data_IF_339813913097
#
_entry.id   IF_339813913097
#
_cell.length_a   1.000
_cell.length_b   1.000
_cell.length_c   1.000
_cell.angle_alpha   90.00
_cell.angle_beta   90.00
_cell.angle_gamma   90.00
#
_symmetry.space_group_name_H-M   'P 1'
#
loop_
_entity.id
_entity.type
_entity.pdbx_description
1 polymer ?
#
# COMPACT_ATOMS: atom_id res chain seq x y z
N UNK A 1 23.85 3.88 -36.79
CA UNK A 1 22.64 3.37 -36.34
C UNK A 1 22.72 3.02 -34.78
N UNK A 2 23.36 2.51 -34.35
CA UNK A 2 23.30 1.99 -32.94
C UNK A 2 22.34 3.36 -31.40
N UNK A 3 23.29 4.80 -32.23
CA UNK A 3 22.82 5.80 -31.41
C UNK A 3 21.30 5.84 -31.39
N UNK A 4 20.96 5.73 -32.98
CA UNK A 4 19.32 6.52 -32.93
C UNK A 4 18.57 5.04 -32.58
N UNK A 5 19.25 3.71 -32.51
CA UNK A 5 18.23 2.64 -32.17
C UNK A 5 17.92 3.13 -30.73
N UNK A 6 18.85 3.58 -29.73
CA UNK A 6 19.01 3.57 -27.86
C UNK A 6 18.18 4.57 -28.02
N UNK A 7 17.81 5.99 -28.87
CA UNK A 7 16.80 7.08 -28.44
C UNK A 7 16.02 6.82 -29.36
N UNK A 8 15.61 5.77 -29.45
CA UNK A 8 13.84 5.04 -30.01
C UNK A 8 13.21 4.72 -29.01
N UNK A 9 14.34 3.55 -28.48
CA UNK A 9 13.94 2.60 -27.44
C UNK A 9 13.82 3.70 -25.85
N UNK A 10 14.77 4.77 -26.03
CA UNK A 10 14.22 5.33 -24.60
C UNK A 10 12.80 6.28 -24.76
N UNK A 11 12.53 6.57 -25.98
CA UNK A 11 11.30 7.67 -26.19
C UNK A 11 10.09 6.42 -26.13
N UNK A 12 10.23 5.13 -26.24
CA UNK A 12 9.07 4.24 -26.32
C UNK A 12 9.12 3.79 -24.72
N UNK A 13 10.62 3.51 -23.94
CA UNK A 13 10.05 3.10 -22.48
C UNK A 13 9.67 4.30 -22.13
N UNK A 14 9.69 5.60 -22.44
CA UNK A 14 9.37 6.72 -21.24
C UNK A 14 7.95 7.45 -21.66
N UNK A 15 7.32 6.47 -22.77
CA UNK A 15 6.05 7.01 -23.26
C UNK A 15 5.28 5.82 -22.58
N UNK A 16 5.68 4.50 -22.36
CA UNK A 16 5.27 3.45 -22.03
C UNK A 16 4.73 3.74 -20.33
N UNK A 17 5.86 4.04 -19.50
CA UNK A 17 5.99 4.35 -18.27
C UNK A 17 4.80 5.72 -18.07
N UNK A 18 4.72 6.74 -19.42
CA UNK A 18 4.00 7.84 -18.86
C UNK A 18 2.29 6.98 -19.19
N UNK A 19 2.18 6.49 -19.87
CA UNK A 19 0.63 5.50 -20.48
C UNK A 19 0.19 4.69 -19.09
N UNK A 20 1.34 3.74 -18.82
CA UNK A 20 1.08 2.90 -17.49
C UNK A 20 0.84 3.91 -15.94
N UNK A 21 0.82 4.91 -15.70
CA UNK A 21 1.12 5.58 -14.75
C UNK A 21 -0.26 6.34 -14.96
N UNK A 22 -0.93 6.79 -16.24
CA UNK A 22 -1.94 7.49 -16.20
C UNK A 22 -3.25 6.59 -16.73
N UNK A 23 -2.84 5.49 -16.31
CA UNK A 23 -3.89 4.02 -16.68
C UNK A 23 -4.13 3.64 -15.18
N UNK A 24 -3.03 3.50 -14.55
CA UNK A 24 -2.56 3.34 -13.16
C UNK A 24 -3.99 4.53 -12.25
N UNK A 25 -3.56 5.59 -12.84
CA UNK A 25 -4.32 6.78 -12.42
C UNK A 25 -5.60 7.01 -12.38
N UNK A 26 -6.31 6.86 -13.62
CA UNK A 26 -7.54 6.76 -13.98
C UNK A 26 -8.43 5.46 -13.67
N UNK A 27 -8.05 4.07 -13.34
CA UNK A 27 -8.70 3.24 -12.63
C UNK A 27 -8.85 3.26 -11.34
N UNK A 28 -7.79 3.66 -10.50
CA UNK A 28 -8.02 4.22 -9.70
C UNK A 28 -9.24 4.92 -8.91
N UNK A 29 -10.05 5.91 -9.58
CA UNK A 29 -10.73 6.69 -10.09
C UNK A 29 -11.93 5.96 -9.97
N UNK A 30 -12.15 5.03 -11.14
CA UNK A 30 -12.92 4.39 -11.69
C UNK A 30 -13.65 2.93 -10.32
N UNK A 31 -12.70 2.58 -9.95
CA UNK A 31 -11.95 1.61 -8.58
C UNK A 31 -13.17 2.46 -7.54
N UNK A 32 -12.91 3.66 -7.03
CA UNK A 32 -13.24 4.54 -6.00
C UNK A 32 -14.76 5.16 -6.32
N UNK A 33 -14.98 5.37 -7.43
CA UNK A 33 -16.38 5.85 -7.85
C UNK A 33 -17.45 4.74 -7.75
N UNK A 34 -17.07 3.32 -8.21
CA UNK A 34 -17.79 2.04 -8.04
C UNK A 34 -18.37 1.52 -6.67
N UNK A 35 -17.19 2.02 -6.16
CA UNK A 35 -17.39 1.83 -4.19
C UNK A 35 -18.16 2.71 -3.98
N UNK A 36 -17.80 4.14 -3.77
CA UNK A 36 -18.78 5.04 -3.19
C UNK A 36 -20.07 4.67 -3.43
N UNK A 37 -20.55 4.76 -5.21
CA UNK A 37 -22.15 4.66 -5.30
C UNK A 37 -22.52 3.17 -4.81
N UNK A 38 -21.77 2.18 -4.38
CA UNK A 38 -22.52 1.27 -4.13
C UNK A 38 -22.60 1.50 -2.61
N UNK A 39 -21.67 2.30 -1.68
CA UNK A 39 -22.21 2.67 -0.48
C UNK A 39 -23.34 3.96 -0.04
N UNK A 40 -23.24 4.28 -0.91
CA UNK A 40 -24.39 5.63 -0.91
C UNK A 40 -25.74 5.09 -1.50
N UNK A 41 -25.77 3.98 -2.41
CA UNK A 41 -26.90 3.22 -2.97
C UNK A 41 -27.36 2.24 -1.66
N UNK A 42 -26.81 2.03 -0.74
CA UNK A 42 -26.60 0.82 0.12
C UNK A 42 -28.94 1.30 0.44
N UNK A 43 -28.82 2.06 1.26
CA UNK A 43 -30.12 2.92 1.73
C UNK A 43 -30.89 2.88 1.21
N UNK A 44 -30.74 3.34 0.04
CA UNK A 44 -32.14 3.25 -1.50
C UNK A 44 -32.19 1.82 -1.53
N UNK A 45 -31.43 0.92 -2.09
CA UNK A 45 -31.55 -0.32 -2.62
C UNK A 45 -32.37 -1.12 -1.10
N UNK A 46 -32.14 -0.84 0.08
CA UNK A 46 -32.65 -1.40 0.94
C UNK A 46 -34.18 -1.22 1.22
N UNK A 47 -34.19 -0.01 0.72
CA UNK A 47 -36.16 0.22 0.92
C UNK A 47 -36.67 -0.23 -0.40
N UNK A 48 -35.96 -0.38 -1.29
CA UNK A 48 -36.64 -0.57 -2.45
C UNK A 48 -36.36 -1.96 -2.43
N UNK A 49 -36.03 -3.20 -1.26
CA UNK A 49 -36.17 -4.23 -1.57
C UNK A 49 -35.36 -5.24 -2.38
N UNK A 50 -33.94 -4.11 -2.64
CA UNK A 50 -33.19 -5.05 -3.46
C UNK A 50 -32.11 -5.79 -2.91
N UNK A 51 -31.66 -6.71 -2.42
CA UNK A 51 -31.31 -7.64 -1.80
C UNK A 51 -29.13 -7.85 -2.28
N UNK A 52 -29.28 -7.89 -3.70
CA UNK A 52 -28.27 -8.19 -4.73
C UNK A 52 -27.36 -6.99 -4.99
N UNK A 53 -27.57 -6.20 -4.40
CA UNK A 53 -27.26 -4.86 -4.64
C UNK A 53 -25.23 -4.51 -5.13
N UNK A 54 -24.94 -5.66 -3.53
CA UNK A 54 -23.68 -5.31 -3.32
C UNK A 54 -23.25 -6.02 -4.52
N UNK A 55 -23.58 -6.95 -5.25
CA UNK A 55 -22.79 -7.60 -5.90
C UNK A 55 -22.01 -6.73 -7.17
N UNK A 56 -22.89 -5.89 -7.08
CA UNK A 56 -21.84 -4.52 -8.32
C UNK A 56 -20.72 -4.43 -7.81
N UNK A 57 -20.07 -4.54 -6.73
CA UNK A 57 -18.87 -3.99 -5.83
C UNK A 57 -17.65 -4.87 -6.94
N UNK A 58 -18.27 -6.33 -7.16
CA UNK A 58 -17.52 -7.10 -8.68
C UNK A 58 -16.34 -6.47 -9.26
N UNK A 59 -16.98 -5.19 -10.04
CA UNK A 59 -17.22 -4.82 -10.68
C UNK A 59 -15.45 -3.82 -10.20
N UNK A 60 -15.93 -3.07 -9.46
CA UNK A 60 -14.60 -2.20 -8.54
C UNK A 60 -13.69 -3.25 -8.49
N UNK A 61 -13.78 -4.44 -7.40
CA UNK A 61 -12.70 -5.27 -6.93
C UNK A 61 -11.89 -5.80 -8.72
N UNK A 62 -12.83 -5.77 -10.18
CA UNK A 62 -11.78 -6.41 -11.28
C UNK A 62 -11.13 -5.26 -11.77
N UNK A 63 -11.43 -3.75 -11.34
CA UNK A 63 -10.66 -2.89 -11.88
C UNK A 63 -9.77 -2.79 -11.18
N UNK A 64 -9.59 -3.40 -9.54
CA UNK A 64 -8.87 -3.27 -8.65
C UNK A 64 -7.79 -4.13 -8.94
N UNK A 65 -8.10 -5.07 -9.88
CA UNK A 65 -7.15 -6.44 -10.19
C UNK A 65 -6.23 -5.71 -11.17
N UNK A 66 -7.30 -5.24 -12.03
CA UNK A 66 -6.33 -4.55 -13.09
C UNK A 66 -4.95 -3.69 -12.65
N UNK A 67 -5.18 -2.72 -11.65
CA UNK A 67 -4.74 -1.64 -10.94
C UNK A 67 -3.22 -2.35 -10.65
N UNK A 68 -4.04 -3.44 -9.80
CA UNK A 68 -2.62 -4.11 -9.28
C UNK A 68 -1.64 -5.20 -9.87
N UNK A 69 -2.18 -5.60 -11.16
CA UNK A 69 -1.73 -6.37 -12.55
C UNK A 69 -0.55 -5.24 -13.21
N UNK A 70 -1.28 -3.72 -13.08
CA UNK A 70 -0.61 -3.40 -13.84
C UNK A 70 0.88 -1.97 -12.83
N UNK A 71 0.45 -2.64 -12.00
CA UNK A 71 1.48 -2.49 -10.96
C UNK A 71 2.62 -3.24 -10.68
N UNK A 72 2.35 -4.67 -10.79
CA UNK A 72 2.68 -5.63 -10.82
C UNK A 72 3.88 -5.56 -11.93
N UNK A 73 3.49 -5.51 -13.36
CA UNK A 73 3.65 -4.60 -14.44
C UNK A 73 4.98 -3.89 -14.53
N UNK A 74 4.44 -2.58 -13.91
CA UNK A 74 5.52 -1.66 -13.23
C UNK A 74 6.73 -1.71 -12.76
N UNK A 75 6.71 -3.36 -11.62
CA UNK A 75 7.84 -3.50 -11.25
C UNK A 75 8.55 -4.37 -11.63
N UNK A 76 8.38 -5.11 -12.49
CA UNK A 76 8.93 -6.26 -13.79
C UNK A 76 10.57 -5.74 -13.69
N UNK A 77 10.43 -4.17 -13.94
CA UNK A 77 11.64 -3.62 -14.81
C UNK A 77 12.53 -3.16 -13.78
N UNK A 78 12.14 -3.38 -12.36
CA UNK A 78 12.90 -3.16 -11.00
C UNK A 78 13.36 -4.35 -10.10
N UNK A 79 14.42 -3.57 -8.86
CA UNK A 79 15.20 -4.77 -8.52
C UNK A 79 14.36 -4.78 -7.22
N UNK A 80 12.85 -4.39 -7.48
CA UNK A 80 12.02 -4.76 -6.44
C UNK A 80 11.12 -5.70 -6.43
N UNK A 81 12.12 -6.66 -5.87
CA UNK A 81 10.86 -8.23 -6.20
C UNK A 81 9.91 -8.54 -4.88
N UNK A 82 9.92 -7.58 -3.81
CA UNK A 82 8.93 -7.99 -3.02
C UNK A 82 7.92 -7.29 -3.30
N UNK A 83 7.80 -6.22 -3.56
CA UNK A 83 6.59 -4.99 -4.29
C UNK A 83 6.28 -5.97 -5.41
N UNK A 84 6.97 -6.11 -6.55
CA UNK A 84 6.40 -7.10 -7.80
C UNK A 84 5.38 -8.19 -6.84
N UNK A 85 6.37 -9.02 -5.89
CA UNK A 85 5.01 -10.14 -6.03
C UNK A 85 3.81 -10.04 -4.85
N UNK A 86 4.63 -8.78 -4.09
CA UNK A 86 3.01 -8.16 -3.75
C UNK A 86 1.80 -7.50 -4.14
N UNK A 87 2.19 -7.17 -5.50
CA UNK A 87 1.11 -6.48 -6.61
C UNK A 87 0.72 -7.55 -7.27
N UNK A 88 1.21 -8.83 -7.53
CA UNK A 88 0.98 -9.77 -8.56
C UNK A 88 -0.06 -10.52 -7.06
N UNK A 89 0.40 -10.96 -6.12
CA UNK A 89 -1.15 -11.18 -4.89
C UNK A 89 -1.93 -10.73 -4.98
N UNK A 90 -1.97 -9.00 -4.75
CA UNK A 90 -2.98 -8.43 -4.34
C UNK A 90 -3.89 -8.22 -5.38
N UNK A 91 -3.47 -8.50 -7.07
CA UNK A 91 -4.34 -8.57 -7.90
C UNK A 91 -5.02 -10.35 -8.22
N UNK A 92 -4.35 -10.91 -7.81
CA UNK A 92 -5.02 -11.94 -8.09
C UNK A 92 -6.15 -12.22 -6.87
N UNK A 93 -5.90 -11.90 -5.11
CA UNK A 93 -6.53 -11.66 -4.87
C UNK A 93 -7.73 -11.01 -4.68
N UNK A 94 -7.56 -9.90 -5.51
CA UNK A 94 -8.77 -8.96 -5.72
C UNK A 94 -9.50 -9.54 -7.09
N UNK A 95 -9.14 -10.38 -7.66
CA UNK A 95 -9.63 -10.91 -8.82
C UNK A 95 -10.68 -12.31 -7.94
N UNK A 96 -10.52 -12.79 -7.53
CA UNK A 96 -10.50 -14.36 -6.62
C UNK A 96 -12.18 -13.05 -5.44
N UNK A 97 -11.59 -11.90 -5.04
CA UNK A 97 -12.82 -11.30 -4.05
C UNK A 97 -13.61 -10.79 -5.16
N UNK A 98 -13.55 -10.43 -6.76
CA UNK A 98 -14.77 -10.07 -7.31
C UNK A 98 -15.53 -11.22 -7.47
N UNK A 99 -14.60 -12.34 -8.20
CA UNK A 99 -15.79 -13.65 -8.68
C UNK A 99 -16.37 -14.55 -7.27
N UNK A 100 -16.07 -14.23 -6.07
CA UNK A 100 -17.02 -14.53 -4.78
C UNK A 100 -18.11 -13.29 -4.18
N UNK A 101 -17.87 -12.33 -4.87
CA UNK A 101 -19.42 -11.45 -4.98
C UNK A 101 -20.14 -12.38 -6.03
N UNK A 102 -19.95 -12.19 -6.60
CA UNK A 102 -20.81 -13.02 -7.81
C UNK A 102 -21.35 -13.97 -7.39
N UNK A 103 -20.80 -15.26 -6.56
CA UNK A 103 -20.91 -16.44 -6.45
C UNK A 103 -22.07 -17.01 -5.27
N UNK A 104 -21.41 -15.99 -3.93
CA UNK A 104 -21.80 -15.89 -2.47
C UNK A 104 -22.93 -15.14 -2.61
N UNK A 105 -23.64 -15.38 -2.09
CA UNK A 105 -25.35 -14.63 -1.38
C UNK A 105 -24.89 -14.24 -0.28
N UNK A 106 -24.18 -14.49 0.59
CA UNK A 106 -23.62 -13.80 1.96
C UNK A 106 -23.62 -12.28 1.90
N UNK A 107 -24.53 -11.15 1.83
CA UNK A 107 -24.00 -9.69 2.04
C UNK A 107 -22.92 -9.40 2.45
N UNK A 108 -22.99 -9.97 3.81
CA UNK A 108 -22.29 -9.27 4.72
C UNK A 108 -20.77 -8.68 4.64
N UNK A 109 -20.08 -10.10 4.22
CA UNK A 109 -18.68 -10.55 4.47
C UNK A 109 -18.03 -9.52 3.31
N UNK A 110 -18.57 -9.51 2.47
CA UNK A 110 -18.19 -8.57 0.85
C UNK A 110 -18.58 -7.60 1.08
N UNK A 111 -19.82 -7.35 1.40
CA UNK A 111 -20.25 -5.78 2.16
C UNK A 111 -18.76 -4.82 2.81
N UNK A 112 -18.45 -5.78 4.10
CA UNK A 112 -17.72 -5.15 4.78
C UNK A 112 -16.05 -5.49 4.37
N UNK A 113 -15.80 -5.96 4.07
CA UNK A 113 -14.33 -6.04 2.97
C UNK A 113 -14.01 -4.99 1.80
N UNK A 114 -15.47 -4.82 0.73
CA UNK A 114 -15.38 -3.52 0.03
C UNK A 114 -15.48 -1.82 1.03
N UNK A 115 -16.29 -1.90 2.08
CA UNK A 115 -16.20 -0.62 2.71
C UNK A 115 -15.29 -0.65 3.34
N UNK A 116 -13.95 -1.63 3.66
CA UNK A 116 -12.68 -1.47 4.67
C UNK A 116 -11.85 -1.05 3.42
N UNK A 117 -11.77 -1.51 2.47
CA UNK A 117 -11.23 -1.14 1.46
C UNK A 117 -11.44 0.47 1.03
N UNK A 118 -12.42 0.39 0.24
CA UNK A 118 -13.15 1.97 0.16
C UNK A 118 -12.81 2.82 1.32
N UNK A 119 -12.73 2.71 2.59
CA UNK A 119 -12.37 3.75 3.53
C UNK A 119 -11.12 3.87 3.38
N UNK A 120 -10.24 2.91 3.53
CA UNK A 120 -8.79 2.98 3.01
C UNK A 120 -8.63 3.72 1.81
N UNK A 121 -8.89 3.48 0.65
CA UNK A 121 -8.65 4.42 -0.36
C UNK A 121 -8.78 5.94 -0.13
N UNK A 122 -9.98 6.06 0.23
CA UNK A 122 -10.25 7.50 0.63
C UNK A 122 -9.61 8.71 1.72
N UNK A 123 -8.77 7.47 2.65
CA UNK A 123 -7.82 8.29 3.24
C UNK A 123 -6.69 8.68 2.23
N UNK A 124 -6.03 7.76 1.71
CA UNK A 124 -4.54 7.34 0.79
C UNK A 124 -5.38 8.62 -0.37
N UNK A 125 -6.48 8.64 -0.93
CA UNK A 125 -6.17 9.20 -2.08
C UNK A 125 -5.72 10.77 -2.34
N UNK A 126 -6.27 11.51 -1.16
CA UNK A 126 -5.99 12.77 -1.08
C UNK A 126 -4.48 13.04 -1.70
N UNK A 127 -3.37 12.27 -0.98
CA UNK A 127 -2.22 12.30 -0.90
C UNK A 127 -1.50 11.86 -1.80
N UNK A 128 -2.08 10.60 -2.76
CA UNK A 128 -1.82 10.91 -4.17
C UNK A 128 -2.31 11.85 -5.16
N UNK A 129 -3.14 12.76 -5.09
CA UNK A 129 -4.20 13.57 -6.29
C UNK A 129 -3.76 14.80 -5.93
N UNK A 130 -3.20 15.90 -4.43
CA UNK A 130 -3.43 16.76 -4.25
C UNK A 130 -1.52 16.98 -3.80
N UNK A 131 -0.96 17.66 -4.72
CA UNK A 131 0.60 18.12 -4.28
C UNK A 131 0.52 18.74 -3.26
N UNK A 132 0.16 19.90 -2.71
CA UNK A 132 0.03 20.78 -1.52
C UNK A 132 0.02 18.94 -0.19
N UNK A 133 -0.70 18.59 -0.54
CA UNK A 133 -0.82 17.64 1.04
C UNK A 133 0.31 16.44 0.34
N UNK A 134 0.65 15.96 -0.62
CA UNK A 134 2.10 14.85 -1.15
C UNK A 134 2.94 15.50 -0.30
N UNK A 135 3.20 16.58 -0.90
CA UNK A 135 4.60 17.13 -1.00
C UNK A 135 4.72 17.52 0.63
N UNK A 136 3.59 17.59 1.27
CA UNK A 136 3.48 18.42 2.66
C UNK A 136 3.95 17.25 3.70
N UNK A 137 3.95 16.19 3.12
CA UNK A 137 3.38 14.68 3.88
C UNK A 137 5.29 13.97 3.47
N UNK A 138 5.88 14.51 2.75
CA UNK A 138 6.76 14.08 2.07
C UNK A 138 8.39 14.66 2.54
N UNK A 139 7.70 15.98 3.04
CA UNK A 139 8.75 16.75 3.54
C UNK A 139 8.61 17.04 5.06
N UNK A 140 7.52 16.58 5.76
CA UNK A 140 7.50 16.29 7.34
C UNK A 140 8.39 14.78 7.41
N UNK A 141 8.15 14.03 6.66
CA UNK A 141 8.51 12.64 6.75
C UNK A 141 10.10 12.72 6.94
N UNK A 142 10.42 13.28 5.84
CA UNK A 142 11.90 13.62 5.14
C UNK A 142 12.68 14.49 6.62
N UNK A 143 11.77 15.37 7.14
CA UNK A 143 12.13 15.56 8.12
C UNK A 143 12.33 15.27 9.63
N UNK A 144 11.44 14.25 9.82
CA UNK A 144 11.81 13.36 10.85
C UNK A 144 12.57 12.42 10.70
N UNK A 145 12.39 11.37 9.39
CA UNK A 145 13.64 10.73 9.40
C UNK A 145 14.72 11.35 9.30
N UNK A 146 15.36 12.33 8.49
CA UNK A 146 16.88 13.06 9.52
C UNK A 146 16.90 13.43 10.85
N UNK A 147 16.08 13.94 11.28
CA UNK A 147 15.44 13.86 13.15
C UNK A 147 16.15 12.70 14.04
N UNK A 148 15.56 11.70 13.25
CA UNK A 148 16.08 10.29 14.00
C UNK A 148 17.45 9.52 13.06
N UNK A 149 17.98 9.89 11.90
CA UNK A 149 18.95 9.84 11.33
C UNK A 149 20.38 10.66 12.25
N UNK A 150 20.08 11.93 12.72
CA UNK A 150 20.98 12.10 13.69
C UNK A 150 20.69 12.07 15.11
N UNK A 151 19.50 11.41 15.89
CA UNK A 151 19.72 11.85 16.58
C UNK A 151 20.08 10.41 17.82
N UNK A 152 19.21 8.89 17.15
CA UNK A 152 19.82 7.43 17.13
C UNK A 152 20.73 7.23 16.24
N UNK A 153 21.21 7.25 15.00
CA UNK A 153 22.10 6.66 14.39
C UNK A 153 23.67 7.74 14.27
N UNK A 154 23.36 8.90 15.47
CA UNK A 154 24.15 9.89 15.00
C UNK A 154 25.20 10.24 13.91
N UNK A 155 24.13 10.59 12.71
CA UNK A 155 24.48 10.57 11.68
C UNK A 155 24.17 11.92 11.03
N UNK A 156 24.81 12.69 10.84
CA UNK A 156 24.82 14.61 10.13
C UNK A 156 24.58 13.47 8.42
N UNK A 157 23.50 13.81 8.19
CA UNK A 157 22.74 14.28 6.93
C UNK A 157 22.17 15.44 6.57
N UNK A 158 22.02 15.97 5.44
CA UNK A 158 21.41 17.00 4.96
C UNK A 158 20.42 16.84 3.91
N UNK A 159 18.59 17.52 4.42
CA UNK A 159 18.34 17.63 3.37
C UNK A 159 18.59 18.64 2.16
N UNK A 160 18.10 17.93 0.84
CA UNK A 160 18.28 19.18 -0.55
C UNK A 160 17.27 18.85 -0.97
N UNK A 161 17.04 19.33 -2.31
CA UNK A 161 15.79 19.37 -2.74
C UNK A 161 14.91 18.18 -3.44
N UNK A 162 13.63 18.41 -3.03
CA UNK A 162 12.79 17.36 -3.20
C UNK A 162 12.46 15.90 -2.09
N UNK A 163 12.97 16.50 -0.66
CA UNK A 163 13.03 15.74 0.23
C UNK A 163 14.21 14.49 0.30
N UNK A 164 15.36 14.94 -0.34
CA UNK A 164 16.51 14.20 -0.74
C UNK A 164 17.14 14.46 0.58
N UNK A 165 17.37 13.21 1.24
CA UNK A 165 18.88 12.88 2.34
C UNK A 165 19.90 12.82 1.63
N UNK A 166 20.83 13.82 1.66
CA UNK A 166 22.15 12.83 1.24
C UNK A 166 22.64 12.79 2.44
N UNK A 167 23.61 11.79 2.58
CA UNK A 167 24.49 11.09 4.11
C UNK A 167 26.13 10.62 3.27
N UNK A 168 27.13 11.32 3.46
CA UNK A 168 28.59 11.01 3.20
C UNK A 168 28.33 11.14 1.31
N UNK A 169 27.76 11.84 0.66
CA UNK A 169 28.09 11.80 -0.59
C UNK A 169 26.31 10.82 -1.51
N UNK A 170 25.66 10.09 -0.69
CA UNK A 170 24.58 9.12 -1.13
C UNK A 170 23.16 9.79 -1.17
N UNK A 171 22.66 10.00 -2.12
CA UNK A 171 21.48 10.80 -2.02
C UNK A 171 19.93 9.57 -1.81
N UNK A 172 19.27 9.88 -1.27
CA UNK A 172 17.79 8.86 -1.22
C UNK A 172 16.78 9.99 -1.02
N UNK A 173 15.91 9.91 -1.88
CA UNK A 173 14.87 11.07 -1.94
C UNK A 173 13.49 9.83 -0.76
N UNK A 174 12.62 10.63 -0.15
CA UNK A 174 11.28 9.90 0.53
C UNK A 174 10.49 10.00 -0.88
N UNK A 175 9.86 9.03 -1.00
CA UNK A 175 8.71 9.24 -1.89
C UNK A 175 7.53 8.52 -0.97
N UNK A 176 6.17 8.94 -1.52
CA UNK A 176 4.96 8.68 -1.13
C UNK A 176 4.60 7.23 -0.56
N UNK A 177 5.35 6.28 -0.71
CA UNK A 177 5.24 5.27 -0.40
C UNK A 177 6.55 5.11 0.87
N UNK A 178 7.12 5.65 1.06
CA UNK A 178 7.80 5.78 2.26
C UNK A 178 7.38 6.30 3.34
N UNK A 179 6.24 7.10 3.67
CA UNK A 179 5.72 7.88 4.10
C UNK A 179 4.92 7.21 5.05
N UNK A 180 4.55 5.88 4.58
CA UNK A 180 3.81 5.13 6.17
C UNK A 180 2.39 5.50 5.54
N UNK A 181 1.47 6.03 4.95
CA UNK A 181 0.60 6.54 4.95
C UNK A 181 -0.70 5.57 3.82
N UNK A 182 -0.39 4.50 2.76
CA UNK A 182 -0.79 3.48 2.89
C UNK A 182 -0.95 2.39 3.90
N UNK A 183 0.31 2.10 4.95
CA UNK A 183 -0.33 1.17 6.14
C UNK A 183 -1.38 1.87 6.63
N UNK A 184 -1.18 3.06 7.72
CA UNK A 184 -1.78 4.37 8.28
C UNK A 184 -3.40 3.95 7.93
N UNK A 185 -3.37 4.05 6.48
CA UNK A 185 -4.90 4.21 6.17
C UNK A 185 -5.74 3.33 6.03
N UNK A 186 -4.78 2.02 5.82
CA UNK A 186 -5.82 0.84 5.78
C UNK A 186 -5.95 0.40 7.13
N UNK A 187 -5.24 0.39 8.11
CA UNK A 187 -5.37 0.29 9.32
C UNK A 187 -6.38 1.29 9.68
N UNK A 188 -6.39 2.31 9.91
CA UNK A 188 -7.53 3.29 9.92
C UNK A 188 -8.89 2.96 8.93
N UNK A 189 -9.14 2.95 8.20
CA UNK A 189 -9.97 2.03 7.29
C UNK A 189 -10.69 0.66 8.20
N UNK A 190 -9.60 0.02 8.51
CA UNK A 190 -10.19 -1.54 9.23
C UNK A 190 -10.97 -0.83 10.52
N UNK A 191 -10.40 0.21 11.04
CA UNK A 191 -10.92 0.46 12.43
C UNK A 191 -12.46 1.10 12.18
N UNK A 192 -12.48 2.06 11.16
CA UNK A 192 -13.89 2.86 10.89
C UNK A 192 -14.93 1.88 10.32
N UNK A 193 -14.40 1.37 9.60
CA UNK A 193 -15.63 -0.26 8.67
C UNK A 193 -16.44 -1.25 9.61
N UNK A 194 -15.44 -1.66 11.29
CA UNK A 194 -15.76 -2.18 11.85
C UNK A 194 -17.14 -2.02 12.76
N UNK A 195 -18.23 -2.92 13.32
CA UNK A 195 -19.07 -2.33 13.94
C UNK A 195 -18.36 -2.56 15.60
N UNK A 196 -17.65 -1.87 16.20
CA UNK A 196 -17.26 -2.66 17.32
C UNK A 196 -17.43 -0.93 18.50
N UNK A 197 -17.39 -1.13 19.40
CA UNK A 197 -17.25 -0.31 20.71
C UNK A 197 -16.42 0.56 20.52
N UNK A 198 -16.77 2.14 20.95
CA UNK A 198 -16.24 2.91 20.70
C UNK A 198 -14.37 3.16 21.62
N UNK A 199 -14.49 2.90 22.56
CA UNK A 199 -13.35 2.23 23.67
C UNK A 199 -12.64 1.49 22.47
N UNK A 200 -12.78 0.41 22.45
CA UNK A 200 -11.78 -0.47 21.20
C UNK A 200 -11.21 0.47 20.18
N UNK A 201 -12.05 1.38 19.72
CA UNK A 201 -11.81 2.33 18.15
C UNK A 201 -10.79 2.71 18.56
N UNK A 202 -11.22 3.80 20.09
CA UNK A 202 -9.89 4.79 20.29
C UNK A 202 -8.68 4.13 20.74
N UNK A 203 -8.67 3.11 21.55
CA UNK A 203 -7.71 2.34 22.02
C UNK A 203 -6.91 1.44 20.73
N UNK A 204 -7.51 1.34 19.62
CA UNK A 204 -6.85 0.99 18.18
C UNK A 204 -6.06 1.97 17.12
N UNK A 205 -6.45 4.14 18.08
CA UNK A 205 -5.61 4.48 16.94
C UNK A 205 -4.41 4.78 17.17
N UNK A 206 -3.66 3.77 18.35
CA UNK A 206 -2.19 3.73 18.74
C UNK A 206 -1.93 3.32 17.69
N UNK A 207 -2.30 1.93 16.86
CA UNK A 207 -1.69 1.95 15.42
C UNK A 207 -0.89 2.40 14.38
N UNK A 208 -1.29 3.83 14.51
CA UNK A 208 -1.11 4.86 13.54
C UNK A 208 0.00 5.43 14.26
N UNK A 209 0.28 5.59 15.30
CA UNK A 209 1.40 6.12 15.88
C UNK A 209 2.87 5.61 15.14
N UNK A 210 2.41 4.13 16.00
CA UNK A 210 3.16 3.39 15.62
C UNK A 210 3.58 2.22 14.34
N UNK A 211 3.16 2.93 13.51
CA UNK A 211 3.19 2.57 12.22
C UNK A 211 4.42 3.55 11.39
N UNK A 212 3.81 4.63 11.73
CA UNK A 212 4.47 6.29 11.57
C UNK A 212 5.74 5.80 11.94
N UNK A 213 6.43 5.36 13.32
CA UNK A 213 7.46 5.33 13.98
C UNK A 213 8.21 4.52 13.35
N UNK A 214 7.53 3.38 13.18
CA UNK A 214 8.32 2.03 12.77
C UNK A 214 9.03 2.12 11.17
N UNK A 215 7.77 3.30 10.32
CA UNK A 215 8.27 3.58 9.13
C UNK A 215 9.68 4.63 8.99
N UNK A 216 9.60 5.53 9.92
CA UNK A 216 11.05 6.62 10.63
C UNK A 216 12.03 6.12 10.54
N UNK A 217 12.35 4.68 11.52
CA UNK A 217 13.24 4.18 12.02
C UNK A 217 13.15 3.16 10.82
N UNK A 218 12.91 2.34 9.66
CA UNK A 218 12.92 1.77 8.26
C UNK A 218 13.67 2.81 7.84
N UNK A 219 13.08 4.10 7.61
CA UNK A 219 13.70 4.99 6.38
C UNK A 219 14.85 5.18 6.36
N UNK A 220 15.24 5.85 8.09
CA UNK A 220 16.84 6.08 8.59
C UNK A 220 17.63 5.05 8.45
N UNK A 221 17.22 3.76 9.13
CA UNK A 221 17.98 2.61 8.74
C UNK A 221 18.46 2.29 7.12
N UNK A 222 17.72 2.51 6.40
CA UNK A 222 18.18 2.36 5.06
C UNK A 222 19.33 3.05 4.57
N UNK A 223 18.83 4.70 4.93
CA UNK A 223 19.66 5.92 4.81
C UNK A 223 21.12 5.34 5.35
N UNK A 224 20.86 5.55 6.65
CA UNK A 224 22.11 5.01 7.35
C UNK A 224 22.96 3.97 6.76
N UNK A 225 22.53 2.88 6.71
CA UNK A 225 22.94 2.24 5.70
C UNK A 225 23.55 2.26 4.53
N UNK A 226 23.07 2.80 3.17
CA UNK A 226 23.41 2.95 2.44
C UNK A 226 24.42 4.33 2.06
N UNK A 227 24.33 5.03 3.25
CA UNK A 227 25.12 6.15 3.09
C UNK A 227 26.81 5.90 3.92
N UNK A 228 26.62 5.15 4.51
CA UNK A 228 28.05 4.45 5.11
C UNK A 228 28.27 3.10 4.69
N UNK A 229 27.72 2.57 3.58
CA UNK A 229 27.68 1.49 2.23
C UNK A 229 27.94 0.30 2.91
N UNK A 230 27.32 0.12 4.14
CA UNK A 230 27.17 -1.28 4.95
C UNK A 230 26.75 -2.29 4.07
N UNK A 231 26.60 -3.38 4.07
CA UNK A 231 26.42 -4.39 3.11
C UNK A 231 26.60 -4.93 1.60
N UNK A 232 27.96 -4.45 1.59
CA UNK A 232 28.35 -4.47 0.60
C UNK A 232 29.14 -5.94 0.52
N UNK A 233 28.15 -6.73 -0.13
CA UNK A 233 28.97 -8.25 0.17
C UNK A 233 29.75 -8.84 -1.29
N UNK A 234 29.88 -7.72 -2.39
CA UNK A 234 30.57 -7.95 -3.42
C UNK A 234 30.02 -9.07 -4.46
N UNK A 235 28.48 -9.37 -4.19
CA UNK A 235 27.43 -9.69 -5.16
C UNK A 235 27.29 -9.08 -6.43
N UNK A 236 26.98 -7.77 -6.38
CA UNK A 236 26.49 -6.89 -7.01
C UNK A 236 27.24 -6.54 -7.41
N UNK A 237 28.55 -6.11 -7.07
CA UNK A 237 29.45 -4.88 -6.98
C UNK A 237 29.39 -4.00 -7.41
N UNK A 238 28.14 -2.93 -7.26
CA UNK A 238 27.86 -1.62 -7.23
C UNK A 238 27.42 -0.99 -5.75
N UNK A 239 27.94 0.37 -6.01
CA UNK A 239 27.04 1.08 -4.42
C UNK A 239 26.21 1.01 -4.02
N UNK A 240 24.98 0.99 -5.37
CA UNK A 240 23.58 0.23 -5.07
C UNK A 240 23.83 -0.88 -4.22
N UNK A 241 24.41 -1.94 -4.44
CA UNK A 241 24.55 -3.28 -3.48
C UNK A 241 23.96 -3.24 -1.98
N UNK A 242 24.78 -1.48 -1.59
CA UNK A 242 24.42 -1.39 0.17
C UNK A 242 22.71 -1.53 -0.26
N UNK A 243 22.21 0.01 -0.92
CA UNK A 243 21.17 0.45 -0.89
C UNK A 243 19.57 -0.66 -1.35
N UNK A 244 19.90 -1.92 -2.05
CA UNK A 244 19.62 -3.48 -2.51
C UNK A 244 19.46 -3.98 -0.80
N UNK A 245 20.26 -4.22 0.02
CA UNK A 245 20.00 -5.56 0.91
C UNK A 245 19.58 -4.41 2.15
N UNK A 246 19.64 -3.31 2.16
CA UNK A 246 19.16 -2.35 3.13
C UNK A 246 17.59 -1.90 3.38
N UNK A 247 17.46 -1.54 2.13
CA UNK A 247 16.08 -1.56 1.30
C UNK A 247 15.17 -2.39 1.06
N UNK A 248 15.64 -3.13 0.31
CA UNK A 248 14.46 -4.52 -0.63
C UNK A 248 14.67 -5.38 -0.07
N UNK A 249 15.66 -5.84 1.17
CA UNK A 249 15.10 -7.02 1.72
C UNK A 249 15.78 -6.44 3.58
N UNK A 250 16.67 -6.01 4.06
CA UNK A 250 16.24 -6.26 5.38
C UNK A 250 15.41 -5.06 5.69
N UNK A 251 15.15 -3.83 5.12
CA UNK A 251 14.29 -2.88 5.58
C UNK A 251 12.45 -3.81 5.43
N UNK A 252 12.24 -4.18 4.59
CA UNK A 252 11.12 -5.24 3.97
C UNK A 252 10.79 -6.20 4.75
N UNK A 253 12.01 -7.04 5.43
CA UNK A 253 11.44 -7.97 6.66
C UNK A 253 11.29 -7.55 7.46
N UNK A 254 11.84 -6.36 7.53
CA UNK A 254 11.55 -5.56 9.03
C UNK A 254 9.59 -4.83 9.39
N UNK A 255 9.39 -4.45 8.19
CA UNK A 255 7.98 -4.17 7.90
C UNK A 255 7.35 -5.21 7.68
N UNK A 256 7.37 -6.11 7.29
CA UNK A 256 6.71 -7.58 7.33
C UNK A 256 6.23 -8.09 8.82
N UNK A 257 7.31 -8.14 9.33
CA UNK A 257 7.17 -8.40 10.77
C UNK A 257 6.21 -7.68 11.23
N UNK A 258 6.22 -6.17 11.64
CA UNK A 258 5.52 -4.64 12.12
C UNK A 258 4.49 -5.11 11.66
N UNK A 259 3.93 -5.63 10.48
CA UNK A 259 2.36 -5.41 9.80
C UNK A 259 1.79 -7.51 10.51
N UNK A 260 2.65 -8.25 10.55
CA UNK A 260 2.59 -9.49 11.66
C UNK A 260 1.94 -8.94 12.74
N UNK A 261 2.95 -8.40 13.97
CA UNK A 261 2.47 -8.06 14.92
C UNK A 261 1.20 -7.48 15.17
N UNK A 262 0.67 -6.44 14.10
CA UNK A 262 0.01 -5.31 14.08
C UNK A 262 -1.61 -6.10 13.58
N UNK A 263 -1.44 -7.41 12.64
CA UNK A 263 -2.75 -7.88 12.62
C UNK A 263 -3.05 -8.73 13.78
N UNK A 264 -2.17 -9.58 14.22
CA UNK A 264 -2.35 -10.54 16.12
C UNK A 264 -2.75 -9.60 16.57
N UNK A 265 -2.57 -8.20 16.90
CA UNK A 265 -3.09 -7.29 17.84
C UNK A 265 -4.45 -6.78 17.57
N UNK A 266 -4.19 -6.49 16.08
CA UNK A 266 -6.06 -6.20 15.57
C UNK A 266 -6.77 -7.62 16.05
N UNK A 267 -6.56 -8.80 15.80
CA UNK A 267 -7.51 -9.52 15.87
C UNK A 267 -7.77 -9.76 17.55
N UNK A 268 -6.77 -9.40 17.93
CA UNK A 268 -6.99 -9.41 19.69
C UNK A 268 -8.01 -8.44 20.09
N UNK A 269 -7.57 -6.86 19.69
CA UNK A 269 -8.76 -6.05 19.85
C UNK A 269 -9.85 -5.81 19.14
N UNK A 270 -10.32 -6.49 18.00
CA UNK A 270 -11.44 -7.01 17.29
C UNK A 270 -11.55 -7.84 16.95
N UNK A 271 -12.18 -9.22 17.82
CA UNK A 271 -13.00 -9.97 17.54
C UNK A 271 -13.57 -9.45 16.13
N UNK A 272 -14.51 -8.59 16.08
CA UNK A 272 -15.25 -8.35 14.79
C UNK A 272 -14.73 -8.60 13.44
N UNK A 273 -13.37 -7.86 13.52
CA UNK A 273 -12.35 -8.33 12.37
C UNK A 273 -12.00 -9.83 12.38
N UNK A 274 -11.79 -11.05 13.27
CA UNK A 274 -12.09 -12.01 12.87
C UNK A 274 -12.85 -12.65 12.54
N UNK A 275 -14.15 -12.98 13.32
CA UNK A 275 -15.49 -13.19 12.34
C UNK A 275 -15.16 -12.64 10.82
N UNK A 276 -14.80 -11.36 10.49
CA UNK A 276 -15.26 -11.14 9.01
C UNK A 276 -13.94 -12.09 8.51
N UNK A 277 -13.04 -12.30 8.57
CA UNK A 277 -12.23 -13.09 8.00
C UNK A 277 -12.79 -14.19 7.99
N UNK A 278 -12.95 -15.11 8.92
CA UNK A 278 -13.84 -16.38 9.15
C UNK A 278 -14.68 -16.48 8.39
N UNK A 279 -15.67 -15.22 7.93
CA UNK A 279 -16.46 -15.76 7.54
C UNK A 279 -16.21 -16.24 5.80
N UNK A 280 -15.09 -14.99 4.99
CA UNK A 280 -14.53 -14.64 4.26
C UNK A 280 -13.86 -16.17 3.90
N UNK A 281 -13.41 -16.76 4.87
CA UNK A 281 -12.48 -18.05 4.85
C UNK A 281 -13.58 -18.90 4.39
N UNK A 282 -14.59 -19.28 5.09
CA UNK A 282 -15.57 -20.37 5.51
C UNK A 282 -16.21 -20.39 3.61
N UNK A 283 -16.23 -19.20 3.15
CA UNK A 283 -16.85 -19.16 1.56
C UNK A 283 -15.62 -20.13 0.49
N UNK A 284 -14.70 -20.00 0.90
CA UNK A 284 -13.48 -20.86 -0.20
C UNK A 284 -13.83 -22.55 0.41
N UNK A 285 -13.76 -22.63 1.69
CA UNK A 285 -14.31 -24.21 2.20
C UNK A 285 -15.24 -24.87 1.22
N UNK A 286 -16.56 -24.18 1.55
CA UNK A 286 -17.60 -24.61 0.77
C UNK A 286 -17.95 -25.17 -0.76
N UNK A 287 -16.69 -24.76 -1.30
CA UNK A 287 -16.25 -24.61 -2.70
C UNK A 287 -15.54 -26.15 -3.02
N UNK A 288 -14.62 -26.47 -1.94
CA UNK A 288 -13.78 -27.45 -1.77
C UNK A 288 -14.43 -29.08 -1.48
N UNK A 289 -16.04 -28.93 -0.81
CA UNK A 289 -16.48 -29.94 -0.38
C UNK A 289 -17.94 -30.33 -1.21
N UNK A 290 -17.63 -29.90 -2.97
CA UNK A 290 -18.56 -30.19 -3.21
C UNK A 290 -18.22 -30.25 -4.89
#
# INVERSE_FOLDING_TARGET
>A
MHKYQKLNIQKLYQIYIYLTIRLLMNVMWIVLAIFLIILIFERVAERLGIDRWYKLSSIGWIFLSIYWLSSFIAYLDTDDFVNMLLTLLAAIFSFIIAFKIIIDNRKYPWKNITLWVTISILIIFPFYKIPILRDFLIDMVANHTLFILSSVFNASGEIITDATIILNGFPVSIVIGCTAIESMAFFAGLILCLNAPLKRKIIALVFIPVIYIANLFRNAFAIYAYGNQLFQFGIIGTAHESFFWAHNVIAKIYSFLVVVILAYLTFKIFPEFLTLIEDIISSFKKDVDK
#
